data_IF_008218642169
#
_entry.id   IF_008218642169
#
_cell.length_a   1.000
_cell.length_b   1.000
_cell.length_c   1.000
_cell.angle_alpha   90.00
_cell.angle_beta   90.00
_cell.angle_gamma   90.00
#
_symmetry.space_group_name_H-M   'P 1'
#
loop_
_entity.id
_entity.type
_entity.pdbx_description
1 polymer ?
#
# COMPACT_ATOMS: atom_id res chain seq x y z
N UNK A 1 34.09 -19.01 39.42
CA UNK A 1 32.91 -18.67 39.49
C UNK A 1 32.29 -19.48 38.33
N UNK A 2 31.82 -20.75 38.57
CA UNK A 2 31.58 -21.43 37.40
C UNK A 2 30.22 -20.43 36.94
N UNK A 3 29.98 -20.87 35.50
CA UNK A 3 28.79 -19.88 34.75
C UNK A 3 28.18 -21.02 34.19
N UNK A 4 27.31 -21.47 35.38
CA UNK A 4 26.22 -22.49 35.25
C UNK A 4 25.11 -21.91 34.22
N UNK A 5 25.79 -21.47 33.03
CA UNK A 5 24.16 -21.54 31.71
C UNK A 5 23.63 -22.21 31.88
N UNK A 6 22.05 -21.96 31.93
CA UNK A 6 20.86 -23.28 32.41
C UNK A 6 20.28 -22.81 30.98
N UNK A 7 20.89 -24.10 29.64
CA UNK A 7 20.10 -24.38 28.49
C UNK A 7 18.62 -24.42 28.36
N UNK A 8 18.14 -24.62 29.38
CA UNK A 8 16.78 -24.61 29.38
C UNK A 8 15.47 -23.62 29.33
N UNK A 9 16.38 -22.39 29.60
CA UNK A 9 15.91 -20.99 29.66
C UNK A 9 15.98 -20.58 28.18
N UNK A 10 17.20 -20.75 27.67
CA UNK A 10 17.44 -19.95 26.48
C UNK A 10 16.39 -20.78 25.39
N UNK A 11 16.08 -22.20 25.72
CA UNK A 11 14.94 -22.87 24.54
C UNK A 11 14.04 -22.09 24.87
N UNK A 12 13.51 -21.91 25.80
CA UNK A 12 12.08 -21.43 26.16
C UNK A 12 11.69 -19.70 25.66
N UNK A 13 13.28 -19.20 25.99
CA UNK A 13 12.83 -17.98 24.72
C UNK A 13 12.62 -18.07 23.09
N UNK A 14 13.47 -18.60 22.65
CA UNK A 14 13.85 -18.60 21.02
C UNK A 14 12.50 -19.36 21.06
N UNK A 15 11.53 -20.24 21.73
CA UNK A 15 10.52 -21.02 21.16
C UNK A 15 9.13 -19.52 21.63
N UNK A 16 9.32 -18.45 22.59
CA UNK A 16 8.56 -17.63 22.56
C UNK A 16 8.73 -16.85 21.29
N UNK A 17 9.85 -16.61 20.45
CA UNK A 17 10.43 -15.62 19.41
C UNK A 17 9.75 -16.11 18.43
N UNK A 18 9.41 -18.19 18.28
CA UNK A 18 9.04 -18.26 17.03
C UNK A 18 7.33 -18.47 16.97
N UNK A 19 6.70 -18.10 18.06
CA UNK A 19 5.12 -18.00 18.57
C UNK A 19 5.20 -16.69 18.09
N UNK A 20 5.44 -16.14 18.12
CA UNK A 20 5.82 -14.36 17.93
C UNK A 20 5.85 -14.30 16.67
N UNK A 21 6.28 -15.04 16.03
CA UNK A 21 6.43 -15.51 14.36
C UNK A 21 5.43 -14.55 13.74
N UNK A 22 5.53 -13.74 13.59
CA UNK A 22 5.26 -12.97 11.65
C UNK A 22 3.98 -13.50 11.73
N UNK A 23 2.62 -13.75 11.88
CA UNK A 23 1.75 -14.20 11.10
C UNK A 23 0.97 -13.23 10.72
N UNK A 24 1.51 -12.94 9.67
CA UNK A 24 1.20 -11.72 8.44
C UNK A 24 0.55 -12.76 7.42
N UNK A 25 -0.42 -13.55 7.75
CA UNK A 25 -0.95 -14.50 6.97
C UNK A 25 -1.21 -13.71 5.50
N UNK A 26 -0.96 -13.65 4.56
CA UNK A 26 -0.96 -13.18 3.05
C UNK A 26 -2.42 -12.97 2.88
N UNK A 27 -3.08 -11.90 3.26
CA UNK A 27 -4.06 -11.72 2.86
C UNK A 27 -4.03 -11.25 1.41
N UNK A 28 -5.53 -12.19 1.26
CA UNK A 28 -6.17 -12.69 -0.24
C UNK A 28 -6.11 -11.37 -1.33
N UNK A 29 -5.08 -11.22 -2.10
CA UNK A 29 -5.01 -9.65 -3.02
C UNK A 29 -6.42 -9.92 -3.82
N UNK A 30 -6.92 -8.85 -3.97
CA UNK A 30 -8.70 -8.53 -4.37
C UNK A 30 -7.80 -8.43 -5.94
N UNK A 31 -9.09 -8.77 -6.48
CA UNK A 31 -8.97 -8.74 -8.37
C UNK A 31 -8.77 -7.71 -8.46
N UNK A 32 -8.82 -6.33 -7.85
CA UNK A 32 -8.12 -5.05 -8.36
C UNK A 32 -6.79 -4.96 -7.84
N UNK A 33 -6.31 -5.27 -6.58
CA UNK A 33 -4.91 -5.59 -6.58
C UNK A 33 -4.11 -6.54 -7.18
N UNK A 34 -4.67 -7.46 -7.97
CA UNK A 34 -3.94 -8.28 -9.48
C UNK A 34 -4.26 -7.07 -10.59
N UNK A 35 -5.25 -6.89 -10.72
CA UNK A 35 -5.16 -6.05 -11.78
C UNK A 35 -3.82 -4.94 -11.63
N UNK A 36 -3.64 -4.32 -10.66
CA UNK A 36 -2.53 -3.04 -10.87
C UNK A 36 -1.13 -3.91 -10.57
N UNK A 37 -1.05 -4.66 -9.98
CA UNK A 37 0.27 -5.69 -9.85
C UNK A 37 0.41 -6.29 -11.50
N UNK A 38 -0.29 -6.70 -12.09
CA UNK A 38 -0.18 -7.16 -13.68
C UNK A 38 0.46 -6.15 -14.48
N UNK A 39 0.21 -4.47 -14.30
CA UNK A 39 1.21 -3.83 -14.77
C UNK A 39 2.61 -3.74 -14.65
N UNK A 40 3.25 -4.08 -15.60
CA UNK A 40 5.02 -4.49 -15.88
C UNK A 40 5.53 -3.13 -14.66
N UNK A 41 6.96 -3.45 -14.68
CA UNK A 41 7.58 -2.39 -13.61
C UNK A 41 8.21 -1.63 -14.75
N UNK A 42 8.56 -0.19 -14.37
CA UNK A 42 8.68 0.74 -15.08
C UNK A 42 10.30 0.52 -15.17
N UNK A 43 10.87 0.58 -16.54
CA UNK A 43 11.85 0.37 -16.99
C UNK A 43 12.94 1.37 -17.00
N UNK A 44 12.27 2.85 -17.13
CA UNK A 44 12.89 3.96 -17.18
C UNK A 44 11.85 5.04 -16.18
N UNK A 45 13.11 6.24 -16.06
CA UNK A 45 12.50 7.04 -14.99
C UNK A 45 11.37 8.18 -15.89
N UNK A 46 11.12 7.96 -16.27
CA UNK A 46 9.51 8.45 -16.80
C UNK A 46 8.67 7.84 -17.18
N UNK A 47 9.11 6.69 -17.19
CA UNK A 47 7.40 5.49 -17.23
C UNK A 47 7.65 5.20 -15.76
N UNK A 48 8.45 5.62 -14.61
CA UNK A 48 8.11 5.77 -12.86
C UNK A 48 7.21 6.91 -13.22
N UNK A 49 7.60 7.62 -13.66
CA UNK A 49 7.04 9.12 -13.29
C UNK A 49 5.46 9.04 -13.84
N UNK A 50 4.91 8.48 -15.12
CA UNK A 50 4.06 8.66 -15.66
C UNK A 50 3.04 7.73 -15.00
N UNK A 51 4.08 6.40 -14.40
CA UNK A 51 3.21 5.29 -13.56
C UNK A 51 2.75 6.02 -12.41
N UNK A 52 3.88 6.81 -11.97
CA UNK A 52 3.35 7.17 -10.64
C UNK A 52 2.30 8.63 -10.38
N UNK A 53 2.60 9.11 -11.16
CA UNK A 53 1.46 10.16 -12.02
C UNK A 53 -0.04 9.52 -12.17
N UNK A 54 -0.12 8.74 -12.89
CA UNK A 54 -1.41 7.64 -12.99
C UNK A 54 -1.93 7.15 -11.60
N UNK A 55 -1.25 6.47 -10.82
CA UNK A 55 -1.51 5.52 -9.82
C UNK A 55 -2.28 7.30 -8.25
N UNK A 56 -0.94 7.92 -8.25
CA UNK A 56 -1.77 9.64 -7.53
C UNK A 56 -3.22 9.78 -7.74
N UNK A 57 -3.43 9.95 -9.46
CA UNK A 57 -4.55 10.56 -9.63
C UNK A 57 -5.91 9.73 -9.40
N UNK A 58 -5.40 8.18 -9.48
CA UNK A 58 -6.70 7.21 -9.42
C UNK A 58 -6.92 7.21 -7.56
N UNK A 59 -5.51 7.48 -6.67
CA UNK A 59 -6.10 7.65 -5.37
C UNK A 59 -6.82 8.54 -4.92
N UNK A 60 -6.55 9.62 -5.56
CA UNK A 60 -7.40 10.57 -5.16
C UNK A 60 -8.99 10.47 -5.58
N UNK A 61 -9.38 10.54 -6.91
CA UNK A 61 -10.25 9.80 -7.26
C UNK A 61 -11.44 8.75 -6.59
N UNK A 62 -10.57 7.99 -6.19
CA UNK A 62 -10.82 7.40 -5.15
C UNK A 62 -11.29 7.84 -3.56
N UNK A 63 -10.66 8.76 -3.12
CA UNK A 63 -10.46 9.63 -1.81
C UNK A 63 -11.72 10.70 -2.01
N UNK A 64 -11.61 10.85 -3.17
CA UNK A 64 -13.08 11.77 -3.64
C UNK A 64 -14.05 11.46 -3.54
N UNK A 65 -14.70 10.62 -4.33
CA UNK A 65 -15.65 9.35 -3.87
C UNK A 65 -16.13 8.78 -2.46
N UNK A 66 -15.07 9.19 -1.28
CA UNK A 66 -15.17 8.51 0.01
C UNK A 66 -15.93 9.97 0.67
N UNK A 67 -14.82 11.60 0.23
CA UNK A 67 -15.66 12.26 0.51
C UNK A 67 -16.93 12.78 -0.02
N UNK A 68 -17.57 12.18 -0.76
CA UNK A 68 -18.71 12.49 -1.05
C UNK A 68 -19.08 13.64 -2.30
N UNK A 69 -17.64 14.39 -2.40
CA UNK A 69 -17.14 15.13 -3.26
C UNK A 69 -17.30 15.24 -4.65
N UNK A 70 -17.57 14.19 -5.18
CA UNK A 70 -18.23 13.87 -6.87
C UNK A 70 -19.56 13.42 -6.79
N UNK A 71 -20.64 14.08 -5.90
CA UNK A 71 -21.81 14.19 -5.70
C UNK A 71 -22.87 13.04 -5.84
N UNK A 72 -24.45 12.92 -5.92
CA UNK A 72 -25.08 12.01 -5.41
C UNK A 72 -24.47 10.29 -5.96
N UNK A 73 -24.39 10.19 -6.50
CA UNK A 73 -23.79 9.01 -7.20
C UNK A 73 -22.83 8.00 -5.99
N UNK A 74 -21.77 8.94 -5.60
CA UNK A 74 -20.46 8.91 -4.74
C UNK A 74 -21.05 8.09 -2.83
N UNK A 75 -22.55 8.49 -2.78
CA UNK A 75 -22.74 8.48 -1.91
C UNK A 75 -23.42 6.57 -1.83
N UNK A 76 -23.44 5.89 -2.66
CA UNK A 76 -23.73 4.95 -2.73
C UNK A 76 -23.04 3.33 -3.11
N UNK A 77 -21.42 4.53 -3.34
CA UNK A 77 -20.73 3.01 -3.38
C UNK A 77 -20.08 2.81 -2.83
N UNK A 78 -20.06 1.63 -1.85
CA UNK A 78 -19.38 0.86 -0.59
C UNK A 78 -17.79 1.26 -0.94
N UNK A 79 -17.57 2.39 -0.18
CA UNK A 79 -15.81 2.46 0.57
C UNK A 79 -15.18 1.17 0.86
N UNK A 80 -14.35 0.75 -0.36
CA UNK A 80 -13.67 -0.13 -0.38
C UNK A 80 -12.04 0.08 0.10
N UNK A 81 -11.72 0.32 1.33
CA UNK A 81 -10.28 0.39 1.99
C UNK A 81 -9.01 -0.73 1.26
N UNK A 82 -9.28 -1.60 0.43
CA UNK A 82 -8.32 -2.57 -0.07
C UNK A 82 -8.01 -2.06 -1.22
N UNK A 83 -8.41 -1.13 -2.22
CA UNK A 83 -8.08 -0.41 -3.37
C UNK A 83 -7.31 0.50 -2.84
N UNK A 84 -7.22 1.38 -2.40
CA UNK A 84 -6.92 2.94 -2.06
C UNK A 84 -5.53 2.48 -1.35
N UNK A 85 -5.38 1.23 -0.52
CA UNK A 85 -4.34 0.31 0.07
C UNK A 85 -3.68 -0.35 -1.08
N UNK A 86 -3.91 -1.08 -2.35
CA UNK A 86 -3.39 -1.90 -3.14
C UNK A 86 -2.67 -0.56 -4.23
N UNK A 87 -3.38 0.63 -3.81
CA UNK A 87 -2.65 1.53 -4.76
C UNK A 87 -1.29 2.03 -4.13
N UNK A 88 -1.45 2.66 -2.66
CA UNK A 88 -0.60 3.14 -1.96
C UNK A 88 0.72 2.06 -2.05
N UNK A 89 0.31 0.68 -1.82
CA UNK A 89 1.46 -0.51 -2.34
C UNK A 89 2.26 -0.93 -3.20
N UNK A 90 1.52 0.18 -4.61
CA UNK A 90 2.07 -0.44 -5.98
C UNK A 90 2.35 0.78 -5.84
N UNK A 91 2.17 2.21 -5.35
CA UNK A 91 3.39 3.64 -6.07
C UNK A 91 4.37 3.25 -4.77
N UNK A 92 4.34 2.72 -3.67
CA UNK A 92 6.14 2.04 -2.70
C UNK A 92 6.71 0.95 -3.84
N UNK A 93 6.11 -0.08 -4.63
CA UNK A 93 6.88 -0.91 -5.37
C UNK A 93 7.85 -0.07 -6.37
N UNK A 94 6.78 1.06 -7.42
CA UNK A 94 7.69 1.83 -7.92
C UNK A 94 8.75 3.02 -7.78
N UNK A 95 8.60 2.79 -6.20
CA UNK A 95 9.57 3.85 -5.68
C UNK A 95 8.95 5.58 -5.87
N UNK A 96 7.50 5.90 -5.78
CA UNK A 96 7.26 7.38 -5.81
C UNK A 96 7.50 7.95 -4.49
N UNK A 97 8.24 9.10 -4.86
CA UNK A 97 8.15 9.84 -3.43
C UNK A 97 6.97 10.51 -2.90
N UNK A 98 7.24 10.52 -1.80
CA UNK A 98 5.63 11.06 -0.99
C UNK A 98 5.14 12.84 -1.26
N UNK A 99 6.60 13.34 -2.19
CA UNK A 99 6.86 14.77 -2.65
C UNK A 99 6.06 15.04 -4.08
N UNK A 100 6.40 13.42 -5.28
CA UNK A 100 5.50 13.38 -6.51
C UNK A 100 4.24 12.95 -6.34
N UNK A 101 4.00 11.92 -5.19
CA UNK A 101 2.95 11.21 -4.95
C UNK A 101 1.71 12.26 -4.58
N UNK A 102 2.16 13.73 -3.76
CA UNK A 102 1.32 14.54 -3.15
C UNK A 102 0.85 15.45 -3.62
N UNK A 103 2.13 15.88 -4.81
CA UNK A 103 1.82 17.08 -5.88
C UNK A 103 1.04 16.78 -6.98
N UNK A 104 0.86 15.51 -7.67
CA UNK A 104 -0.14 15.24 -8.45
C UNK A 104 -1.43 15.09 -8.04
N UNK A 105 -1.43 15.21 -6.71
CA UNK A 105 -2.87 15.16 -6.26
C UNK A 105 -3.84 16.33 -5.73
N UNK A 106 -2.43 17.28 -5.90
CA UNK A 106 -2.52 18.74 -5.75
C UNK A 106 -3.04 19.48 -7.17
N UNK A 107 -2.55 18.71 -8.27
CA UNK A 107 -2.19 19.16 -9.51
C UNK A 107 -3.91 18.91 -10.05
N UNK A 108 -4.34 17.47 -9.91
CA UNK A 108 -5.63 17.23 -10.20
C UNK A 108 -6.56 17.98 -9.60
N UNK A 109 -6.29 18.74 -8.26
CA UNK A 109 -7.41 19.82 -7.77
C UNK A 109 -7.54 20.93 -8.80
N UNK A 110 -5.99 21.32 -9.52
CA UNK A 110 -6.38 22.66 -10.10
C UNK A 110 -6.58 22.44 -11.86
N UNK A 111 -6.36 21.51 -12.09
CA UNK A 111 -6.79 20.95 -13.45
C UNK A 111 -8.35 21.16 -13.59
N UNK A 112 -8.94 22.08 -12.97
CA UNK A 112 -10.45 22.05 -12.76
C UNK A 112 -11.03 23.42 -13.14
#
# INVERSE_FOLDING_TARGET
>A
MEVKVRLPQIAGLLLAALLSGCSSAPKEKTEFEKQIDSAPMPTTEADRLEQCEYLSDLLYFEMQDIAGLNGFSAAFKPFDPSKSQALIRRMDSIRCTKAESRNWLQRAVLAK
#
